data_IF_201704900638
#
_entry.id   IF_201704900638
#
_cell.length_a   1.000
_cell.length_b   1.000
_cell.length_c   1.000
_cell.angle_alpha   90.00
_cell.angle_beta   90.00
_cell.angle_gamma   90.00
#
_symmetry.space_group_name_H-M   'P 1'
#
loop_
_entity.id
_entity.type
_entity.pdbx_description
1 polymer ?
#
# COMPACT_ATOMS: atom_id res chain seq x y z
N UNK A 1 32.44 30.50 -27.78
CA UNK A 1 31.41 30.04 -26.83
C UNK A 1 31.25 30.31 -24.88
N UNK A 2 30.69 31.26 -24.24
CA UNK A 2 30.79 31.35 -23.30
C UNK A 2 30.98 30.97 -21.70
N UNK A 3 32.03 30.08 -21.12
CA UNK A 3 31.81 29.07 -20.92
C UNK A 3 30.82 29.49 -19.49
N UNK A 4 30.67 30.74 -18.76
CA UNK A 4 29.39 30.96 -18.02
C UNK A 4 28.25 30.79 -18.36
N UNK A 5 27.83 31.09 -19.92
CA UNK A 5 26.49 30.47 -20.38
C UNK A 5 26.44 29.33 -20.58
N UNK A 6 27.60 28.05 -20.96
CA UNK A 6 27.43 26.78 -20.85
C UNK A 6 27.34 26.02 -19.69
N UNK A 7 27.93 26.64 -18.39
CA UNK A 7 27.28 26.71 -16.76
C UNK A 7 26.12 26.57 -16.73
N UNK A 8 25.36 28.13 -16.81
CA UNK A 8 23.99 27.78 -17.04
C UNK A 8 23.28 26.94 -17.37
N UNK A 9 23.64 26.66 -18.91
CA UNK A 9 22.75 25.42 -19.83
C UNK A 9 22.81 23.87 -19.14
N UNK A 10 24.03 23.84 -18.50
CA UNK A 10 24.06 22.67 -17.50
C UNK A 10 23.21 22.58 -16.10
N UNK A 11 23.12 23.25 -15.63
CA UNK A 11 22.38 24.21 -14.38
C UNK A 11 20.75 23.35 -14.46
N UNK A 12 20.31 24.44 -15.59
CA UNK A 12 18.99 24.08 -16.39
C UNK A 12 18.70 22.61 -16.87
N UNK A 13 19.57 21.99 -17.68
CA UNK A 13 19.58 20.48 -18.18
C UNK A 13 19.55 19.79 -16.80
N UNK A 14 20.17 20.03 -15.53
CA UNK A 14 20.61 19.01 -14.27
C UNK A 14 19.03 19.46 -13.51
N UNK A 15 18.20 20.61 -13.35
CA UNK A 15 17.26 20.70 -12.55
C UNK A 15 16.32 20.17 -13.14
N UNK A 16 16.35 20.47 -14.72
CA UNK A 16 14.58 19.27 -15.66
C UNK A 16 14.90 18.32 -15.71
N UNK A 17 16.29 17.47 -15.33
CA UNK A 17 16.51 15.60 -15.22
C UNK A 17 16.19 15.46 -14.12
N UNK A 18 16.31 16.01 -12.42
CA UNK A 18 15.84 15.82 -11.19
C UNK A 18 14.30 15.98 -11.31
N UNK A 19 13.80 17.20 -11.71
CA UNK A 19 12.30 16.69 -11.95
C UNK A 19 12.08 15.49 -12.58
N UNK A 20 12.31 15.05 -14.00
CA UNK A 20 11.71 14.11 -14.27
C UNK A 20 11.81 13.04 -13.41
N UNK A 21 12.99 13.12 -12.71
CA UNK A 21 12.78 11.87 -11.87
C UNK A 21 11.81 11.56 -10.39
N UNK A 22 11.80 12.58 -10.24
CA UNK A 22 10.79 13.00 -9.11
C UNK A 22 9.47 12.26 -9.49
N UNK A 23 8.84 12.61 -11.15
CA UNK A 23 7.26 12.33 -11.67
C UNK A 23 7.53 10.97 -11.77
N UNK A 24 7.93 9.98 -11.87
CA UNK A 24 8.68 8.90 -12.03
C UNK A 24 8.25 7.66 -11.06
N UNK A 25 7.68 8.51 -9.62
CA UNK A 25 7.62 7.72 -8.62
C UNK A 25 6.27 7.09 -8.61
N UNK A 26 6.51 5.97 -9.29
CA UNK A 26 4.98 4.82 -9.20
C UNK A 26 4.93 4.29 -7.88
N UNK A 27 3.17 5.11 -7.71
CA UNK A 27 3.24 3.73 -5.91
C UNK A 27 1.86 3.40 -6.63
N UNK A 28 2.37 1.89 -6.46
CA UNK A 28 1.65 0.70 -7.12
C UNK A 28 0.42 0.75 -6.29
N UNK A 29 0.25 0.58 -5.16
CA UNK A 29 -0.81 0.76 -4.10
C UNK A 29 -1.78 1.56 -4.38
N UNK A 30 -1.46 3.14 -4.86
CA UNK A 30 -2.23 3.87 -5.17
C UNK A 30 -3.19 3.80 -6.56
N UNK A 31 -2.48 3.07 -7.42
CA UNK A 31 -2.64 2.36 -8.79
C UNK A 31 -3.57 1.50 -8.82
N UNK A 32 -3.59 0.64 -7.47
CA UNK A 32 -4.63 -0.30 -7.14
C UNK A 32 -6.02 0.01 -6.47
N UNK A 33 -5.31 1.00 -5.41
CA UNK A 33 -6.84 2.10 -5.21
C UNK A 33 -7.68 2.63 -5.91
N UNK A 34 -6.99 3.15 -6.86
CA UNK A 34 -7.56 4.17 -7.66
C UNK A 34 -8.62 3.08 -8.78
N UNK A 35 -8.25 1.90 -9.11
CA UNK A 35 -9.07 0.83 -9.85
C UNK A 35 -10.35 0.60 -9.11
N UNK A 36 -10.55 0.57 -7.91
CA UNK A 36 -11.59 0.85 -7.05
C UNK A 36 -13.06 1.60 -7.20
N UNK A 37 -14.34 0.93 -7.67
CA UNK A 37 -15.49 1.26 -7.61
C UNK A 37 -15.33 2.47 -6.56
N UNK A 38 -15.49 1.87 -5.63
CA UNK A 38 -16.21 2.19 -4.37
C UNK A 38 -14.55 2.42 -3.21
N UNK A 39 -14.70 3.44 -2.29
CA UNK A 39 -13.55 4.01 -1.02
C UNK A 39 -13.66 2.46 -0.03
N UNK A 40 -14.59 1.24 -0.08
CA UNK A 40 -14.57 0.41 1.00
C UNK A 40 -13.93 -0.54 0.20
N UNK A 41 -13.70 -0.41 -0.82
CA UNK A 41 -12.77 -1.92 -1.51
C UNK A 41 -11.76 -1.99 -1.25
N UNK A 42 -11.06 -0.89 -0.37
CA UNK A 42 -9.48 -1.27 0.12
C UNK A 42 -10.10 -1.73 1.94
N UNK A 43 -10.85 -2.24 2.03
CA UNK A 43 -10.83 -3.16 3.27
C UNK A 43 -10.91 -4.72 2.79
N UNK A 44 -10.62 -5.73 3.59
CA UNK A 44 -10.54 -6.74 3.06
C UNK A 44 -11.75 -7.48 3.37
N UNK A 45 -12.24 -8.81 3.05
CA UNK A 45 -13.39 -9.77 3.09
C UNK A 45 -13.01 -11.15 3.11
N UNK A 46 -13.73 -11.89 3.80
CA UNK A 46 -13.39 -13.07 4.41
C UNK A 46 -12.82 -13.90 3.07
N UNK A 47 -13.13 -14.09 1.99
CA UNK A 47 -12.59 -14.20 0.58
C UNK A 47 -11.22 -13.90 0.51
N UNK A 48 -10.91 -12.89 0.31
CA UNK A 48 -9.35 -11.94 -0.09
C UNK A 48 -8.62 -13.07 1.16
N UNK A 49 -9.29 -13.02 2.46
CA UNK A 49 -8.75 -13.19 3.28
C UNK A 49 -8.60 -14.53 2.79
N UNK A 50 -8.91 -15.40 2.63
CA UNK A 50 -8.88 -17.01 2.33
C UNK A 50 -7.98 -17.16 1.19
N UNK A 51 -7.91 -16.44 -0.02
CA UNK A 51 -6.93 -16.29 -0.61
C UNK A 51 -5.46 -16.05 -0.45
N UNK A 52 -5.49 -15.04 0.61
CA UNK A 52 -3.70 -15.41 0.91
C UNK A 52 -3.04 -16.30 1.14
N UNK A 53 -1.47 -16.43 0.77
CA UNK A 53 -1.26 -17.67 0.90
C UNK A 53 0.45 -17.35 1.77
N UNK A 54 0.55 -18.66 2.36
CA UNK A 54 1.86 -17.95 2.33
C UNK A 54 3.32 -17.53 1.61
N UNK A 55 4.27 -16.67 1.93
CA UNK A 55 5.22 -16.31 0.82
C UNK A 55 5.10 -15.55 -0.01
N UNK A 56 3.51 -15.01 -0.37
CA UNK A 56 3.10 -13.74 -0.86
C UNK A 56 3.81 -12.21 -0.50
N UNK A 57 4.05 -11.34 -1.88
CA UNK A 57 4.63 -10.43 -1.06
C UNK A 57 3.48 -9.23 -0.72
N UNK A 58 3.67 -8.22 -0.08
CA UNK A 58 2.90 -6.87 0.70
C UNK A 58 1.79 -6.58 -0.65
N UNK A 59 2.64 -6.39 -1.89
CA UNK A 59 2.18 -5.93 -2.95
C UNK A 59 1.18 -6.91 -3.77
N UNK A 60 1.36 -8.35 -3.68
CA UNK A 60 0.12 -9.03 -4.12
C UNK A 60 -0.79 -9.16 -3.23
N UNK A 61 -0.46 -9.48 -2.26
CA UNK A 61 -1.59 -9.07 -0.97
C UNK A 61 -2.54 -7.77 -1.39
N UNK A 62 -1.75 -6.34 -1.16
CA UNK A 62 -2.37 -5.59 -1.70
C UNK A 62 -3.51 -5.93 -3.34
N UNK A 63 -2.84 -6.35 -3.62
CA UNK A 63 -3.62 -6.74 -5.34
C UNK A 63 -5.18 -7.29 -5.19
N UNK A 64 -5.26 -8.39 -4.20
CA UNK A 64 -5.95 -9.12 -3.99
C UNK A 64 -7.34 -8.68 -3.12
N UNK A 65 -6.52 -7.90 -2.43
CA UNK A 65 -7.59 -7.02 -1.05
C UNK A 65 -8.17 -5.78 -2.07
N UNK A 66 -7.53 -5.42 -2.89
CA UNK A 66 -7.97 -4.10 -3.69
C UNK A 66 -7.39 -2.82 -2.62
N UNK A 67 -6.42 -2.47 -1.59
CA UNK A 67 -6.07 -1.45 -1.04
C UNK A 67 -4.96 -2.09 0.35
N UNK A 68 -4.60 -0.84 0.53
CA UNK A 68 -3.63 -0.72 1.57
C UNK A 68 -3.72 -1.23 3.07
N UNK A 69 -3.17 -2.10 3.75
CA UNK A 69 -2.98 -2.43 5.23
C UNK A 69 -2.98 -1.13 6.30
N UNK A 70 -3.44 -0.99 7.08
CA UNK A 70 -2.61 -0.08 8.03
C UNK A 70 -1.57 -0.62 9.32
N UNK A 71 -0.62 -0.26 8.97
CA UNK A 71 0.85 -0.93 9.75
C UNK A 71 0.45 -0.12 11.26
N UNK A 72 0.59 -1.76 12.04
CA UNK A 72 0.30 -1.62 13.78
C UNK A 72 1.10 -1.65 14.27
N UNK A 73 2.21 -2.65 13.96
CA UNK A 73 3.10 -2.79 14.50
C UNK A 73 4.53 -2.98 13.02
N UNK A 74 5.62 -3.29 13.35
CA UNK A 74 7.07 -3.44 12.15
C UNK A 74 6.43 -5.05 11.82
N UNK A 75 6.19 -4.47 10.09
CA UNK A 75 5.85 -5.77 9.37
C UNK A 75 4.73 -6.23 9.80
N UNK A 76 3.92 -5.80 10.57
CA UNK A 76 2.19 -6.49 10.63
C UNK A 76 1.37 -5.20 10.29
N UNK A 77 0.80 -5.24 9.15
CA UNK A 77 0.13 -5.20 8.36
C UNK A 77 -1.75 -5.47 8.88
N UNK A 78 -2.83 -4.81 9.34
CA UNK A 78 -4.11 -4.99 9.60
C UNK A 78 -5.09 -4.09 8.93
N UNK A 79 -5.86 -5.33 8.31
CA UNK A 79 -7.26 -4.74 7.27
C UNK A 79 -8.16 -4.59 8.16
N UNK A 80 -9.15 -3.47 7.69
CA UNK A 80 -10.36 -3.55 8.82
C UNK A 80 -11.42 -5.09 7.88
N UNK A 81 -12.21 -5.41 8.33
CA UNK A 81 -13.47 -6.24 7.52
C UNK A 81 -14.21 -5.05 6.95
N UNK A 82 -14.69 -5.55 5.32
CA UNK A 82 -15.09 -4.67 4.93
C UNK A 82 -16.99 -4.55 5.20
N UNK A 83 -17.15 -5.81 5.52
CA UNK A 83 -19.12 -5.86 5.45
C UNK A 83 -19.01 -5.33 7.29
N UNK A 84 -18.49 -6.26 8.61
CA UNK A 84 -18.95 -5.78 9.81
C UNK A 84 -18.39 -4.96 10.47
N UNK A 85 -16.78 -4.33 9.64
CA UNK A 85 -16.24 -3.69 10.67
C UNK A 85 -15.72 -4.11 11.69
N UNK A 86 -16.58 -4.93 12.63
CA UNK A 86 -16.32 -5.81 14.30
C UNK A 86 -15.26 -6.56 13.89
N UNK A 87 -14.34 -7.00 12.72
CA UNK A 87 -13.13 -7.52 12.25
C UNK A 87 -11.80 -6.79 11.81
N UNK A 88 -11.06 -7.49 12.42
CA UNK A 88 -9.59 -6.97 11.65
C UNK A 88 -8.67 -8.23 11.03
N UNK A 89 -8.33 -7.70 10.26
CA UNK A 89 -7.45 -9.30 9.60
C UNK A 89 -5.97 -8.77 9.64
N UNK A 90 -5.13 -9.05 10.62
CA UNK A 90 -3.65 -9.10 10.57
C UNK A 90 -2.79 -9.59 9.99
N UNK A 91 -1.68 -9.60 9.34
CA UNK A 91 -0.85 -10.11 7.93
C UNK A 91 0.58 -9.28 8.41
N UNK A 92 1.41 -10.73 9.12
CA UNK A 92 2.87 -10.25 9.42
C UNK A 92 3.71 -10.79 7.74
N UNK A 93 4.61 -9.77 7.61
CA UNK A 93 5.53 -10.10 6.84
C UNK A 93 6.65 -10.55 7.00
N UNK A 94 8.09 -10.93 6.76
CA UNK A 94 8.97 -11.19 7.13
C UNK A 94 10.35 -10.94 5.63
N UNK A 95 10.92 -10.20 5.43
CA UNK A 95 11.66 -9.89 3.82
C UNK A 95 10.77 -9.64 2.99
N UNK A 96 9.50 -9.29 3.20
CA UNK A 96 8.57 -8.74 2.00
C UNK A 96 7.85 -10.33 1.81
N UNK A 97 7.75 -11.45 2.73
CA UNK A 97 6.87 -12.60 2.41
C UNK A 97 6.00 -12.69 3.93
N UNK A 98 4.65 -12.76 3.12
CA UNK A 98 3.38 -13.07 4.11
C UNK A 98 4.19 -14.75 5.11
N UNK A 99 4.03 -14.79 6.39
CA UNK A 99 4.50 -15.72 7.45
C UNK A 99 3.51 -15.92 8.09
N UNK A 100 2.42 -14.83 8.49
CA UNK A 100 1.21 -14.61 9.28
C UNK A 100 -0.02 -14.82 9.01
N UNK A 101 -1.18 -14.91 9.16
CA UNK A 101 -2.43 -14.36 8.77
C UNK A 101 -3.20 -14.71 10.01
N UNK A 102 -3.70 -13.63 10.75
CA UNK A 102 -4.20 -14.33 12.21
C UNK A 102 -5.99 -13.17 12.24
N UNK A 103 -7.32 -13.43 12.43
CA UNK A 103 -8.09 -12.34 12.78
C UNK A 103 -8.75 -12.39 13.76
N UNK A 104 -8.62 -10.85 14.47
CA UNK A 104 -8.74 -10.27 15.25
C UNK A 104 -10.15 -9.48 15.59
N UNK A 105 -10.66 -10.53 16.97
CA UNK A 105 -12.25 -9.65 16.74
C UNK A 105 -11.98 -8.27 17.45
N UNK A 106 -12.88 -7.42 16.14
CA UNK A 106 -12.91 -6.04 17.08
C UNK A 106 -13.85 -5.48 17.90
N UNK A 107 -14.06 -5.22 19.43
CA UNK A 107 -15.15 -5.31 20.52
C UNK A 107 -15.65 -3.60 19.80
N UNK A 108 -16.72 -3.83 19.08
CA UNK A 108 -17.30 -2.44 19.36
C UNK A 108 -17.82 -1.65 19.86
N UNK A 109 -17.20 -0.52 20.00
CA UNK A 109 -17.44 0.13 21.29
C UNK A 109 -18.61 0.65 21.13
N UNK A 110 -20.18 -0.21 21.33
CA UNK A 110 -21.35 0.22 21.36
C UNK A 110 -21.58 0.43 22.86
N UNK A 111 -20.94 1.90 23.47
CA UNK A 111 -21.59 1.88 24.02
C UNK A 111 -23.00 2.69 24.13
N UNK A 112 -24.02 1.55 24.62
CA UNK A 112 -25.59 1.33 24.14
C UNK A 112 -26.13 1.30 25.66
#
# INVERSE_FOLDING_TARGET
>A
MNKKRLFVYLIIYLVFFLFLVVTSYDNKVLEIEEKNQYTWQKYMNEDEYNQLQKDMSYIDVVRIVGGAGKEIKSDVYEWNDEILLTRGYQIQFENDRLVKKEIKERRGNSMR
#
